data_IF_522927052048
#
_entry.id   IF_522927052048
#
_cell.length_a   1.000
_cell.length_b   1.000
_cell.length_c   1.000
_cell.angle_alpha   90.00
_cell.angle_beta   90.00
_cell.angle_gamma   90.00
#
_symmetry.space_group_name_H-M   'P 1'
#
loop_
_entity.id
_entity.type
_entity.pdbx_description
1 polymer ?
#
# COMPACT_ATOMS: atom_id res chain seq x y z
N UNK A 1 42.43 -11.33 -37.28
CA UNK A 1 42.79 -10.93 -36.11
C UNK A 1 42.30 -10.38 -35.37
N UNK A 2 42.06 -11.26 -34.06
CA UNK A 2 41.78 -10.63 -32.43
C UNK A 2 40.36 -9.66 -32.31
N UNK A 3 39.48 -10.07 -31.16
CA UNK A 3 39.66 -11.40 -30.06
C UNK A 3 37.88 -10.61 -29.67
N UNK A 4 37.19 -11.84 -29.77
CA UNK A 4 36.32 -12.17 -28.19
C UNK A 4 36.58 -11.07 -27.26
N UNK A 5 35.44 -11.11 -26.50
CA UNK A 5 34.82 -10.44 -25.41
C UNK A 5 33.37 -11.15 -25.35
N UNK A 6 33.46 -12.61 -24.51
CA UNK A 6 32.48 -12.78 -23.66
C UNK A 6 32.68 -12.50 -22.69
N UNK A 7 31.49 -12.01 -21.85
CA UNK A 7 31.50 -11.74 -20.51
C UNK A 7 30.74 -12.78 -19.89
N UNK A 8 30.68 -13.35 -19.37
CA UNK A 8 29.93 -14.36 -18.66
C UNK A 8 29.31 -14.02 -17.23
N UNK A 9 28.22 -13.54 -17.26
CA UNK A 9 27.18 -14.37 -15.62
C UNK A 9 27.47 -13.48 -14.54
N UNK A 10 26.60 -13.31 -14.03
CA UNK A 10 26.15 -13.93 -12.37
C UNK A 10 24.77 -13.37 -12.28
N UNK A 11 23.91 -14.47 -12.70
CA UNK A 11 22.68 -14.60 -11.83
C UNK A 11 22.70 -14.17 -10.04
N UNK A 12 22.18 -13.63 -9.58
CA UNK A 12 21.95 -13.64 -7.38
C UNK A 12 20.81 -13.98 -7.45
N UNK A 13 20.29 -15.51 -6.64
CA UNK A 13 19.57 -15.94 -5.90
C UNK A 13 19.85 -15.73 -4.63
N UNK A 14 19.21 -14.88 -3.63
CA UNK A 14 18.77 -14.73 -2.46
C UNK A 14 17.96 -15.63 -1.91
N UNK A 15 18.02 -17.26 -1.58
CA UNK A 15 17.73 -18.03 -0.69
C UNK A 15 18.02 -17.79 0.57
N UNK A 16 17.20 -17.23 1.66
CA UNK A 16 17.45 -17.84 2.83
C UNK A 16 16.25 -17.69 3.92
N UNK A 17 15.73 -19.20 4.06
CA UNK A 17 14.95 -19.98 5.03
C UNK A 17 16.34 -19.75 6.03
N UNK A 18 16.15 -19.63 7.63
CA UNK A 18 16.13 -20.08 8.40
C UNK A 18 15.29 -20.39 9.65
N UNK A 19 14.68 -21.28 9.55
CA UNK A 19 13.66 -21.76 10.91
C UNK A 19 14.95 -21.84 12.16
N UNK A 20 13.96 -20.97 13.41
CA UNK A 20 14.81 -21.19 14.57
C UNK A 20 13.51 -21.74 15.18
N UNK A 21 13.18 -22.49 15.76
CA UNK A 21 12.19 -22.67 16.87
C UNK A 21 12.99 -22.86 18.10
N UNK A 22 12.82 -22.40 19.37
CA UNK A 22 12.87 -22.51 20.35
C UNK A 22 12.30 -22.91 21.43
N UNK A 23 11.38 -24.18 21.63
CA UNK A 23 10.63 -24.59 22.63
C UNK A 23 11.53 -24.72 23.81
N UNK A 24 12.03 -24.22 25.24
CA UNK A 24 12.39 -24.50 26.30
C UNK A 24 11.39 -24.39 27.52
N UNK A 25 10.59 -25.63 27.96
CA UNK A 25 9.74 -25.66 29.43
C UNK A 25 11.25 -26.16 30.55
N UNK A 26 10.30 -26.10 31.60
CA UNK A 26 11.05 -27.13 32.66
C UNK A 26 12.02 -26.51 33.63
N UNK A 27 12.03 -26.41 34.99
CA UNK A 27 10.44 -26.28 35.41
C UNK A 27 11.04 -25.97 36.85
N UNK A 28 10.01 -25.73 38.15
CA UNK A 28 10.11 -25.79 39.59
C UNK A 28 11.19 -25.13 40.38
N UNK A 29 11.09 -24.53 41.70
CA UNK A 29 11.37 -24.94 42.81
C UNK A 29 10.20 -24.45 43.72
N UNK A 30 9.76 -25.31 44.75
CA UNK A 30 8.98 -25.34 46.03
C UNK A 30 9.21 -24.17 46.80
N UNK A 31 8.44 -23.37 47.76
CA UNK A 31 8.64 -22.99 48.65
C UNK A 31 7.11 -23.04 49.16
N UNK A 32 6.58 -23.94 50.49
CA UNK A 32 5.67 -24.44 51.24
C UNK A 32 5.57 -23.26 52.34
N UNK A 33 4.92 -22.38 52.95
CA UNK A 33 4.51 -22.28 54.41
C UNK A 33 3.24 -22.13 54.77
N UNK A 34 2.28 -23.33 55.73
CA UNK A 34 1.10 -23.15 55.87
C UNK A 34 0.56 -21.53 56.85
N UNK A 35 -0.09 -20.98 56.61
CA UNK A 35 -0.39 -19.51 57.71
C UNK A 35 -2.04 -19.54 57.81
N UNK A 36 -2.57 -19.76 58.83
CA UNK A 36 -4.14 -20.22 58.88
C UNK A 36 -5.27 -18.80 58.21
N UNK A 37 -6.41 -19.72 57.56
CA UNK A 37 -7.51 -19.18 57.50
C UNK A 37 -8.24 -18.12 58.28
N UNK A 38 -8.49 -17.25 57.65
CA UNK A 38 -8.71 -16.03 58.21
C UNK A 38 -10.18 -15.82 57.39
N UNK A 39 -11.37 -15.97 57.11
CA UNK A 39 -12.36 -15.53 56.81
C UNK A 39 -13.14 -14.16 56.19
N UNK A 40 -12.35 -13.40 54.95
CA UNK A 40 -12.59 -12.56 54.56
C UNK A 40 -13.72 -12.77 53.13
N UNK A 41 -14.20 -12.03 53.74
CA UNK A 41 -15.97 -12.15 52.41
C UNK A 41 -15.59 -11.23 51.46
N UNK A 42 -16.02 -11.98 49.88
CA UNK A 42 -16.22 -12.15 48.72
C UNK A 42 -16.99 -10.62 48.42
N UNK A 43 -16.82 -9.92 47.98
CA UNK A 43 -16.92 -8.82 47.20
C UNK A 43 -17.18 -9.07 46.28
N UNK A 44 -18.95 -9.45 45.66
CA UNK A 44 -19.31 -9.86 44.97
C UNK A 44 -18.68 -9.26 43.15
N UNK A 45 -18.14 -10.36 42.08
CA UNK A 45 -17.99 -9.86 41.00
C UNK A 45 -18.92 -9.10 40.92
N UNK A 46 -18.56 -7.52 40.19
CA UNK A 46 -19.08 -6.98 39.28
C UNK A 46 -19.19 -7.23 37.78
N UNK A 47 -20.45 -8.19 37.34
CA UNK A 47 -20.36 -8.29 36.15
C UNK A 47 -20.72 -6.93 35.06
N UNK A 48 -19.36 -6.48 35.14
CA UNK A 48 -19.51 -5.61 34.01
C UNK A 48 -19.88 -6.27 32.55
N UNK A 49 -20.73 -5.92 32.09
CA UNK A 49 -21.29 -6.84 30.87
C UNK A 49 -20.29 -5.79 30.08
N UNK A 50 -19.72 -6.66 29.14
CA UNK A 50 -18.72 -6.09 28.06
C UNK A 50 -19.74 -4.94 26.95
N UNK A 51 -19.28 -3.66 27.25
CA UNK A 51 -19.46 -3.00 26.57
C UNK A 51 -19.73 -3.45 24.94
N UNK A 52 -21.12 -3.47 24.20
CA UNK A 52 -20.73 -3.97 22.50
C UNK A 52 -19.91 -2.92 21.79
N UNK A 53 -18.24 -3.18 22.04
CA UNK A 53 -17.64 -2.34 21.16
C UNK A 53 -18.18 -1.53 19.89
N UNK A 54 -18.60 -0.57 19.54
CA UNK A 54 -18.81 0.01 18.42
C UNK A 54 -17.45 -1.40 17.31
N UNK A 55 -18.63 -1.98 16.49
CA UNK A 55 -17.54 -1.90 15.23
C UNK A 55 -16.56 -0.60 15.14
N UNK A 56 -14.95 -1.26 15.42
CA UNK A 56 -13.94 -0.56 14.45
C UNK A 56 -14.40 -0.32 13.02
N UNK A 57 -14.47 0.88 12.77
CA UNK A 57 -14.70 1.43 11.32
C UNK A 57 -13.44 0.94 10.74
N UNK A 58 -13.41 0.39 9.78
CA UNK A 58 -12.24 -0.42 9.03
C UNK A 58 -11.53 0.35 8.17
N UNK A 59 -10.69 0.88 7.61
CA UNK A 59 -9.98 1.30 6.68
C UNK A 59 -8.84 1.12 6.42
N UNK A 60 -8.78 1.59 4.54
CA UNK A 60 -7.25 1.77 4.23
C UNK A 60 -7.30 3.24 3.78
N UNK A 61 -6.10 3.77 4.10
CA UNK A 61 -5.57 5.09 4.12
C UNK A 61 -4.60 5.39 2.93
N UNK A 62 -4.46 6.16 2.11
CA UNK A 62 -3.56 6.36 1.04
C UNK A 62 -2.92 7.64 2.15
N UNK A 63 -2.06 7.82 2.70
CA UNK A 63 -1.21 8.84 3.67
C UNK A 63 -0.99 9.90 2.56
N UNK A 64 0.13 9.43 1.79
CA UNK A 64 0.34 10.53 0.75
C UNK A 64 0.78 9.81 -1.06
N UNK A 65 0.56 10.49 -1.68
CA UNK A 65 1.18 9.56 -3.33
C UNK A 65 1.77 10.93 -3.91
N UNK A 66 3.34 10.47 -4.37
CA UNK A 66 3.94 11.24 -4.56
C UNK A 66 4.86 10.99 -5.95
N UNK A 67 4.91 11.98 -7.04
CA UNK A 67 5.97 11.87 -8.13
C UNK A 67 6.71 12.17 -8.07
N UNK A 68 8.25 11.34 -8.30
CA UNK A 68 9.76 11.68 -8.40
C UNK A 68 10.28 11.70 -9.38
N UNK A 69 10.77 12.67 -9.61
CA UNK A 69 11.31 12.80 -11.26
C UNK A 69 13.36 12.60 -10.25
N UNK A 70 13.94 11.98 -11.41
CA UNK A 70 14.92 11.75 -10.80
C UNK A 70 15.81 13.35 -11.86
N UNK A 71 16.72 14.00 -10.95
CA UNK A 71 17.49 15.29 -11.19
C UNK A 71 18.54 14.99 -12.47
N UNK A 72 18.67 15.93 -13.40
CA UNK A 72 19.78 15.90 -14.03
C UNK A 72 21.06 15.47 -13.69
N UNK A 73 21.40 14.32 -14.45
CA UNK A 73 22.83 13.53 -13.78
C UNK A 73 22.24 12.40 -12.79
N UNK A 74 21.54 12.19 -12.31
CA UNK A 74 20.71 11.37 -11.75
C UNK A 74 20.18 9.85 -12.37
N UNK A 75 21.07 8.82 -12.03
CA UNK A 75 20.66 7.32 -12.43
C UNK A 75 19.02 7.15 -11.87
N UNK A 76 18.07 6.47 -12.46
CA UNK A 76 16.76 6.48 -12.39
C UNK A 76 15.58 6.49 -13.26
N UNK A 77 14.50 6.37 -13.16
CA UNK A 77 13.41 6.63 -13.81
C UNK A 77 12.58 7.49 -13.18
N UNK A 78 11.54 7.97 -13.59
CA UNK A 78 10.31 8.72 -13.04
C UNK A 78 9.57 7.64 -12.09
N UNK A 79 8.68 7.84 -11.01
CA UNK A 79 8.41 6.59 -10.23
C UNK A 79 7.18 7.66 -9.79
N UNK A 80 6.34 6.76 -9.20
CA UNK A 80 4.84 6.93 -8.52
C UNK A 80 5.59 6.16 -7.49
N UNK A 81 5.51 7.20 -6.03
CA UNK A 81 5.78 6.26 -4.88
C UNK A 81 4.15 6.82 -3.89
N UNK A 82 4.16 5.83 -3.19
CA UNK A 82 3.12 5.71 -2.30
C UNK A 82 3.08 4.99 -1.30
N UNK A 83 2.20 5.56 -0.09
CA UNK A 83 2.52 5.58 1.29
C UNK A 83 1.29 4.99 1.62
N UNK A 84 0.98 3.95 2.43
CA UNK A 84 -0.89 3.39 2.50
C UNK A 84 -0.69 2.67 3.94
N UNK A 85 -1.29 2.92 4.41
CA UNK A 85 -2.23 2.33 5.83
C UNK A 85 -3.39 1.35 5.73
N UNK A 86 -3.06 0.50 6.17
CA UNK A 86 -4.10 -1.05 6.40
C UNK A 86 -4.67 -1.07 8.00
N UNK A 87 -5.64 0.06 8.01
CA UNK A 87 -6.48 -0.02 9.69
C UNK A 87 -7.34 -1.33 9.52
N UNK A 88 -7.50 -2.22 8.72
CA UNK A 88 -8.48 -3.74 8.72
C UNK A 88 -7.66 -4.46 9.74
N UNK A 89 -8.82 -5.32 10.13
CA UNK A 89 -8.31 -6.47 10.60
C UNK A 89 -7.27 -7.76 10.03
N UNK A 90 -7.86 -7.66 8.45
CA UNK A 90 -7.14 -8.35 7.66
C UNK A 90 -5.73 -8.01 6.72
N UNK A 91 -5.07 -9.03 6.69
CA UNK A 91 -3.51 -9.02 5.86
C UNK A 91 -4.47 -8.55 4.55
N UNK A 92 -3.98 -7.14 3.69
CA UNK A 92 -4.13 -7.23 2.24
C UNK A 92 -3.28 -7.89 1.22
N UNK A 93 -3.90 -8.67 0.12
CA UNK A 93 -2.56 -9.68 -0.31
C UNK A 93 -3.12 -9.33 -1.49
N UNK A 94 -3.78 -8.32 -2.48
CA UNK A 94 -3.95 -8.29 -3.81
C UNK A 94 -4.97 -7.08 -3.83
N UNK A 95 -4.46 -5.87 -4.79
CA UNK A 95 -5.17 -4.81 -4.97
C UNK A 95 -5.14 -4.35 -6.47
N UNK A 96 -6.52 -3.84 -6.80
CA UNK A 96 -6.87 -3.07 -8.00
C UNK A 96 -7.21 -1.73 -7.91
N UNK A 97 -5.93 -0.41 -8.62
CA UNK A 97 -6.00 0.72 -8.14
C UNK A 97 -6.25 1.40 -9.25
N UNK A 98 -6.76 2.21 -9.39
CA UNK A 98 -7.17 3.46 -10.40
C UNK A 98 -5.98 4.68 -10.19
N UNK A 99 -5.74 5.02 -11.39
CA UNK A 99 -4.27 6.08 -11.09
C UNK A 99 -4.56 6.81 -12.20
N UNK A 100 -4.55 8.15 -11.37
CA UNK A 100 -4.27 9.42 -12.26
C UNK A 100 -4.21 10.44 -12.18
N UNK A 101 -3.35 11.13 -13.42
CA UNK A 101 -2.58 12.49 -13.28
C UNK A 101 -2.79 13.44 -13.46
N UNK A 102 -2.60 14.82 -13.03
CA UNK A 102 -2.51 15.99 -13.26
C UNK A 102 -1.43 16.84 -13.53
N UNK A 103 -1.20 17.96 -14.34
CA UNK A 103 -0.01 19.02 -13.79
C UNK A 103 -0.69 19.70 -13.11
N UNK A 104 0.61 20.39 -12.50
CA UNK A 104 0.63 21.81 -11.74
C UNK A 104 -1.13 22.64 -11.83
N UNK A 105 -1.45 22.76 -12.88
CA UNK A 105 -2.75 23.50 -12.98
C UNK A 105 -4.07 22.89 -12.75
N UNK A 106 -3.67 21.45 -12.72
CA UNK A 106 -4.95 20.51 -12.12
C UNK A 106 -5.46 20.12 -13.28
N UNK A 107 -4.94 20.37 -14.82
CA UNK A 107 -5.33 19.57 -15.71
C UNK A 107 -5.16 18.37 -16.16
N UNK A 108 -5.67 17.78 -16.32
CA UNK A 108 -6.07 16.21 -16.17
C UNK A 108 -4.60 15.59 -17.73
N UNK A 109 -3.93 14.61 -17.16
CA UNK A 109 -2.93 14.24 -18.49
C UNK A 109 -3.18 12.63 -19.20
N UNK A 110 -3.05 12.51 -20.13
CA UNK A 110 -3.48 11.54 -20.77
C UNK A 110 -1.87 11.18 -20.85
N UNK A 111 -1.12 9.53 -20.48
CA UNK A 111 0.00 9.06 -20.40
C UNK A 111 -0.18 7.51 -20.99
N UNK A 112 1.37 7.05 -21.36
CA UNK A 112 1.62 6.49 -21.53
C UNK A 112 1.87 5.22 -20.16
N UNK A 113 1.01 4.68 -19.59
CA UNK A 113 1.04 4.33 -18.11
C UNK A 113 2.15 2.77 -18.50
N UNK A 114 2.46 2.29 -19.35
CA UNK A 114 3.04 1.44 -19.35
C UNK A 114 4.92 1.48 -19.91
N UNK A 115 5.47 1.50 -19.00
CA UNK A 115 6.54 1.98 -19.28
C UNK A 115 7.58 1.21 -20.21
N UNK A 116 7.64 0.09 -21.02
CA UNK A 116 8.25 -0.46 -21.82
C UNK A 116 7.33 -0.48 -22.78
N UNK A 117 5.94 -0.35 -22.80
CA UNK A 117 5.32 -0.46 -24.43
C UNK A 117 5.18 1.03 -24.88
N UNK A 118 5.56 1.30 -25.95
CA UNK A 118 5.62 2.40 -26.83
C UNK A 118 4.49 2.02 -27.52
N UNK A 119 3.70 1.17 -28.01
CA UNK A 119 2.11 0.97 -28.53
C UNK A 119 0.94 1.12 -27.57
N UNK A 120 1.52 1.21 -26.34
CA UNK A 120 0.34 1.81 -25.09
C UNK A 120 -0.56 3.22 -25.80
N UNK A 121 -1.82 3.27 -26.04
CA UNK A 121 -2.41 4.27 -26.25
C UNK A 121 -2.66 4.83 -25.24
N UNK A 122 -2.23 6.82 -25.14
CA UNK A 122 -2.20 7.22 -23.93
C UNK A 122 -3.96 7.39 -23.35
N UNK A 123 -4.23 7.16 -22.27
CA UNK A 123 -4.96 7.16 -21.01
C UNK A 123 -5.15 8.15 -20.05
N UNK A 124 -6.03 8.42 -19.92
CA UNK A 124 -6.09 9.42 -18.02
C UNK A 124 -5.91 8.63 -17.03
N UNK A 125 -6.90 7.39 -17.08
CA UNK A 125 -6.75 6.26 -16.30
C UNK A 125 -5.23 5.10 -16.79
N UNK A 126 -5.27 4.49 -15.41
CA UNK A 126 -5.02 3.30 -15.59
C UNK A 126 -5.40 2.24 -14.15
N UNK A 127 -5.54 1.39 -15.02
CA UNK A 127 -6.20 0.32 -13.89
C UNK A 127 -5.50 -0.68 -13.24
N UNK A 128 -4.38 -0.33 -12.58
CA UNK A 128 -3.55 -1.04 -11.37
C UNK A 128 -3.96 -2.82 -10.91
N UNK A 129 -3.73 -3.58 -11.76
CA UNK A 129 -3.99 -4.67 -11.05
C UNK A 129 -2.46 -5.13 -10.50
N UNK A 130 -2.26 -5.94 -9.21
CA UNK A 130 -0.94 -5.87 -8.42
C UNK A 130 -1.30 -6.67 -7.26
N UNK A 131 -0.36 -8.01 -7.22
CA UNK A 131 -0.32 -8.79 -6.25
C UNK A 131 0.39 -8.36 -5.35
N UNK A 132 -0.55 -7.51 -4.39
CA UNK A 132 0.70 -6.38 -3.29
C UNK A 132 1.42 -7.04 -2.73
N UNK A 133 2.49 -6.93 -2.14
CA UNK A 133 3.73 -7.06 -1.01
C UNK A 133 2.61 -7.17 0.31
N UNK A 134 2.33 -8.32 1.00
CA UNK A 134 1.52 -8.26 1.93
C UNK A 134 1.18 -7.11 3.09
N UNK A 135 0.33 -6.23 3.18
CA UNK A 135 0.33 -5.55 3.87
C UNK A 135 -0.66 -5.99 5.21
N UNK A 136 0.07 -6.22 6.42
CA UNK A 136 -0.57 -6.81 7.78
C UNK A 136 -1.84 -5.42 8.69
N UNK A 137 -2.22 -6.31 9.04
CA UNK A 137 -3.39 -5.34 9.90
C UNK A 137 -2.48 -4.33 10.69
N UNK A 138 -2.84 -2.89 10.72
CA UNK A 138 -2.30 -1.72 11.21
C UNK A 138 -0.65 -1.61 11.06
N UNK A 139 -0.21 -2.10 9.34
CA UNK A 139 0.13 -1.83 8.99
C UNK A 139 0.75 -0.75 8.07
N UNK A 140 1.79 0.14 8.07
CA UNK A 140 1.89 0.98 6.71
C UNK A 140 2.73 0.90 5.67
N UNK A 141 2.32 0.37 4.45
CA UNK A 141 3.48 0.23 3.49
C UNK A 141 4.05 1.38 2.95
N UNK A 142 5.45 1.55 3.13
CA UNK A 142 6.45 2.45 2.85
C UNK A 142 8.04 2.71 2.32
N UNK A 143 7.35 1.29 1.20
CA UNK A 143 8.98 0.87 0.86
C UNK A 143 9.30 1.90 -0.26
N UNK A 144 10.88 1.65 -0.23
CA UNK A 144 11.16 2.73 -1.18
C UNK A 144 11.13 2.33 -2.49
N UNK A 145 10.87 3.59 -3.53
CA UNK A 145 10.52 2.54 -5.03
C UNK A 145 9.06 3.06 -5.18
N UNK A 146 8.46 2.14 -6.12
CA UNK A 146 7.12 2.47 -6.49
C UNK A 146 6.93 2.27 -8.39
N UNK A 147 5.70 2.90 -8.30
CA UNK A 147 5.55 2.39 -10.50
C UNK A 147 6.43 3.29 -11.16
N UNK A 148 7.44 2.55 -11.49
CA UNK A 148 8.40 3.35 -12.45
C UNK A 148 7.63 3.25 -13.68
N UNK A 149 8.02 4.63 -14.26
CA UNK A 149 7.06 4.86 -15.62
C UNK A 149 8.12 5.57 -17.01
N UNK A 150 8.01 5.48 -18.08
CA UNK A 150 8.34 6.23 -19.16
C UNK A 150 10.06 5.81 -19.07
N UNK A 151 10.27 4.65 -18.78
CA UNK A 151 11.76 4.00 -19.06
C UNK A 151 12.49 4.40 -20.11
N UNK A 152 11.84 4.57 -21.16
CA UNK A 152 12.49 5.20 -22.55
C UNK A 152 12.61 6.65 -22.76
N UNK A 153 11.47 7.62 -22.38
CA UNK A 153 11.94 8.80 -22.05
C UNK A 153 10.83 9.06 -23.62
N UNK A 154 10.26 8.45 -24.05
CA UNK A 154 9.48 8.69 -25.36
C UNK A 154 7.81 9.60 -24.85
N UNK A 155 7.62 9.40 -23.41
CA UNK A 155 5.99 10.60 -23.41
C UNK A 155 6.59 11.70 -22.53
N UNK A 156 6.76 12.56 -22.75
CA UNK A 156 7.50 13.68 -22.39
C UNK A 156 6.17 15.30 -21.29
N UNK A 157 5.04 13.74 -21.38
CA UNK A 157 3.73 14.35 -20.80
C UNK A 157 4.31 14.18 -19.02
N UNK A 158 4.87 12.88 -19.16
CA UNK A 158 5.66 12.72 -17.59
C UNK A 158 5.95 13.66 -16.51
N UNK A 159 7.13 14.27 -17.17
CA UNK A 159 7.58 15.62 -17.19
C UNK A 159 6.80 16.63 -16.40
N UNK A 160 5.26 16.80 -16.73
CA UNK A 160 4.17 17.72 -16.61
C UNK A 160 3.35 17.28 -15.12
N UNK A 161 3.66 15.49 -14.59
CA UNK A 161 2.76 15.43 -13.61
C UNK A 161 3.32 15.72 -12.18
N UNK A 162 2.39 16.37 -11.30
CA UNK A 162 2.91 17.30 -10.61
C UNK A 162 1.71 16.77 -9.17
N UNK A 163 0.69 16.00 -9.51
CA UNK A 163 -0.35 15.64 -8.71
C UNK A 163 -0.52 13.62 -9.43
N UNK A 164 -0.72 13.00 -8.47
CA UNK A 164 -1.31 11.49 -8.61
C UNK A 164 -2.23 11.23 -7.92
N UNK A 165 -3.31 10.60 -8.38
CA UNK A 165 -4.30 10.28 -7.43
C UNK A 165 -4.75 8.85 -7.24
N UNK A 166 -4.55 8.04 -6.55
CA UNK A 166 -5.20 7.11 -6.38
C UNK A 166 -6.22 6.39 -5.73
N UNK A 167 -7.10 5.53 -6.22
CA UNK A 167 -8.30 5.10 -5.49
C UNK A 167 -8.30 2.93 -5.50
N UNK A 168 -8.27 2.27 -4.38
CA UNK A 168 -8.65 1.20 -4.59
C UNK A 168 -9.91 0.80 -5.16
N UNK A 169 -10.47 0.13 -6.14
CA UNK A 169 -11.16 -0.49 -6.71
C UNK A 169 -11.69 -1.93 -6.35
N UNK A 170 -11.12 -2.55 -5.99
CA UNK A 170 -10.82 -3.96 -5.11
C UNK A 170 -9.60 -4.27 -3.99
N UNK A 171 -10.11 -4.66 -3.13
CA UNK A 171 -8.98 -5.05 -1.95
C UNK A 171 -8.93 -6.67 -2.09
N UNK A 172 -8.37 -7.14 -2.45
CA UNK A 172 -8.47 -8.56 -1.78
C UNK A 172 -7.50 -9.04 -0.60
N UNK A 173 -7.97 -10.17 0.58
CA UNK A 173 -7.66 -10.25 2.26
C UNK A 173 -7.08 -11.40 2.10
N UNK A 174 -6.23 -11.54 2.73
CA UNK A 174 -5.78 -13.06 3.19
C UNK A 174 -6.46 -14.15 3.70
N UNK A 175 -7.76 -13.92 3.79
CA UNK A 175 -8.74 -14.83 3.92
C UNK A 175 -9.41 -15.44 2.82
N UNK A 176 -9.26 -14.95 1.27
CA UNK A 176 -10.40 -15.03 0.28
C UNK A 176 -10.97 -13.86 0.64
N UNK A 177 -11.70 -13.05 1.25
CA UNK A 177 -12.32 -12.02 0.81
C UNK A 177 -11.86 -10.82 0.04
N UNK A 178 -13.07 -10.13 -0.60
CA UNK A 178 -12.64 -9.13 -1.49
C UNK A 178 -13.59 -7.72 -1.57
N UNK A 179 -13.38 -7.00 -0.66
CA UNK A 179 -14.22 -5.70 -0.67
C UNK A 179 -13.71 -4.89 -2.26
N UNK A 180 -15.05 -4.58 -2.73
CA UNK A 180 -15.14 -3.99 -4.01
C UNK A 180 -15.30 -2.18 -3.49
N UNK A 181 -14.73 -1.18 -3.99
CA UNK A 181 -15.09 0.20 -3.34
C UNK A 181 -16.77 0.62 -4.02
N UNK A 182 -17.63 0.64 -2.96
CA UNK A 182 -18.67 1.05 -3.92
C UNK A 182 -18.53 3.02 -4.16
N UNK A 183 -17.82 3.42 -3.99
CA UNK A 183 -17.20 5.03 -4.13
C UNK A 183 -16.96 4.92 -5.72
N UNK A 184 -15.99 3.61 -5.94
CA UNK A 184 -14.91 3.50 -7.25
C UNK A 184 -15.71 4.77 -8.68
N UNK A 185 -16.87 4.22 -8.94
CA UNK A 185 -17.44 4.53 -10.03
C UNK A 185 -17.27 6.10 -10.05
N UNK A 186 -18.13 6.54 -9.06
CA UNK A 186 -18.25 8.24 -8.41
C UNK A 186 -17.47 8.92 -8.63
N UNK A 187 -15.73 8.38 -8.33
CA UNK A 187 -14.72 8.84 -7.58
C UNK A 187 -14.24 8.97 -9.36
N UNK A 188 -13.75 7.81 -10.16
CA UNK A 188 -13.80 7.58 -11.37
C UNK A 188 -14.28 8.75 -12.36
N UNK A 189 -15.64 9.04 -12.62
CA UNK A 189 -16.25 10.15 -13.38
C UNK A 189 -15.95 11.07 -12.71
N UNK A 190 -15.69 11.50 -11.75
CA UNK A 190 -15.27 13.14 -10.50
C UNK A 190 -14.55 13.54 -11.20
N UNK A 191 -13.09 12.63 -11.39
CA UNK A 191 -12.00 12.75 -11.51
C UNK A 191 -11.10 12.85 -12.87
N UNK A 192 -11.35 11.77 -13.97
CA UNK A 192 -10.79 11.06 -14.79
C UNK A 192 -11.04 11.84 -16.11
N UNK A 193 -10.01 12.40 -16.72
CA UNK A 193 -10.22 13.38 -17.60
C UNK A 193 -10.85 14.22 -17.40
N UNK A 194 -11.10 15.08 -16.26
CA UNK A 194 -11.74 16.17 -15.48
C UNK A 194 -10.70 17.28 -14.90
N UNK A 195 -10.31 18.52 -15.26
CA UNK A 195 -9.97 19.46 -14.67
C UNK A 195 -10.30 19.35 -13.06
N UNK A 196 -9.61 19.84 -12.51
CA UNK A 196 -8.91 19.69 -10.77
C UNK A 196 -8.82 20.50 -10.41
N UNK A 197 -9.19 21.46 -9.52
CA UNK A 197 -9.21 22.64 -8.65
C UNK A 197 -7.66 22.55 -7.81
N UNK A 198 -6.31 23.21 -7.66
CA UNK A 198 -5.68 22.74 -7.15
C UNK A 198 -5.43 22.48 -5.71
N UNK A 199 -6.53 23.34 -5.18
CA UNK A 199 -6.52 23.71 -3.43
C UNK A 199 -7.13 22.19 -3.49
N UNK A 200 -7.75 21.78 -4.17
CA UNK A 200 -8.27 19.94 -3.87
C UNK A 200 -7.11 19.50 -4.02
N UNK A 201 -6.17 19.24 -5.39
CA UNK A 201 -5.36 18.02 -5.11
C UNK A 201 -4.24 18.26 -4.00
N UNK A 202 -3.86 19.86 -3.91
CA UNK A 202 -2.90 19.95 -2.58
C UNK A 202 -3.37 19.41 -1.65
N UNK A 203 -4.75 19.14 -0.97
CA UNK A 203 -5.41 18.55 -0.08
C UNK A 203 -6.30 17.44 -0.38
N UNK A 204 -5.54 16.08 -1.38
CA UNK A 204 -6.46 15.32 -1.34
C UNK A 204 -6.14 13.86 -0.46
N UNK A 205 -4.78 13.93 -0.68
CA UNK A 205 -4.00 13.31 0.45
C UNK A 205 -4.37 13.80 2.08
N UNK A 206 -4.08 13.31 3.52
CA UNK A 206 -4.79 11.77 3.53
C UNK A 206 -6.47 11.22 2.75
N UNK A 207 -6.38 10.50 1.47
CA UNK A 207 -7.11 9.89 1.12
C UNK A 207 -7.76 8.58 2.01
N UNK A 208 -8.91 8.43 2.41
CA UNK A 208 -9.29 7.26 3.44
C UNK A 208 -10.52 6.26 2.52
N UNK A 209 -10.57 5.34 2.47
CA UNK A 209 -11.68 4.30 2.07
C UNK A 209 -12.22 4.01 2.97
N UNK A 210 -13.38 3.27 3.03
CA UNK A 210 -13.98 3.06 4.20
C UNK A 210 -14.38 1.17 3.55
N UNK A 211 -13.85 -0.09 4.67
CA UNK A 211 -14.06 -1.09 4.45
C UNK A 211 -14.78 -1.72 5.44
N UNK A 212 -16.35 -2.52 4.66
CA UNK A 212 -17.65 -2.45 5.28
C UNK A 212 -17.96 -4.16 5.23
#
# INVERSE_FOLDING_TARGET
>A
MKMRDQRKTKIVIFTAMAFMAILLGCAVYVGAYPVPSAKVSTPAASAAFPDKEKPVEQTVVYEKVTMHHPSAGEDGYPYIHDIRTNNTAKTIVKTEVGMLAYDKSGNPLKLNWYSLDTNGAPSYEYLYDWDSTEIMPGQTDNVDGGWNFNILDTDQSVKKIAYVLYCDRKITFSDGTVWENPDYEAWHENYSGKKVSVQLLDNYYPYVQIIE
#
